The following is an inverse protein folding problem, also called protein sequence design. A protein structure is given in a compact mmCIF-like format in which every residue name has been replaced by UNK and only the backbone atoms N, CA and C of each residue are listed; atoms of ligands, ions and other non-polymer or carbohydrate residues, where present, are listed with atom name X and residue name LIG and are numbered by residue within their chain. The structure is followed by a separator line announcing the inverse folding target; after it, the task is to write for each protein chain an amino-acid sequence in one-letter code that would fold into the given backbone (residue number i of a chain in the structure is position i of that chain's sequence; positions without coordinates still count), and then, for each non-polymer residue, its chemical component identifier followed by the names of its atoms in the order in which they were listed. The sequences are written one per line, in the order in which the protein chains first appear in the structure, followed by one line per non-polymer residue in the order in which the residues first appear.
data_IF_201892132728
#
_entry.id   IF_201892132728
#
_cell.length_a   1.000
_cell.length_b   1.000
_cell.length_c   1.000
_cell.angle_alpha   90.00
_cell.angle_beta   90.00
_cell.angle_gamma   90.00
#
_symmetry.space_group_name_H-M   'P 1'
#
loop_
_entity.id
_entity.type
_entity.pdbx_description
1 polymer ?
#
# COMPACT_ATOMS: atom_id res chain seq x y z
N UNK A 1 9.25 8.70 -8.12
CA UNK A 1 8.84 9.78 -8.83
C UNK A 1 7.67 9.34 -7.96
N UNK A 2 6.89 9.92 -6.93
CA UNK A 2 6.01 9.66 -5.59
C UNK A 2 4.55 9.65 -6.20
N UNK A 3 4.17 8.49 -5.62
CA UNK A 3 2.59 8.37 -6.20
C UNK A 3 1.98 9.40 -5.41
N UNK A 4 0.61 9.89 -5.81
CA UNK A 4 -0.01 10.96 -5.03
C UNK A 4 -0.73 9.89 -3.80
N UNK A 5 -0.71 9.03 -3.88
CA UNK A 5 -1.25 7.59 -2.79
C UNK A 5 -0.23 7.40 -1.64
N UNK A 6 0.98 8.04 -1.91
CA UNK A 6 2.02 7.75 -1.05
C UNK A 6 1.53 8.29 0.57
N UNK A 7 1.16 9.46 0.57
CA UNK A 7 0.96 9.38 1.60
C UNK A 7 -0.76 9.44 2.83
N UNK A 8 -1.61 8.90 1.25
CA UNK A 8 -2.78 7.95 1.95
C UNK A 8 -2.12 6.27 2.47
N UNK A 9 -1.55 5.96 1.33
CA UNK A 9 -1.41 4.31 1.66
C UNK A 9 -0.27 4.32 3.12
N UNK A 10 0.54 5.51 3.01
CA UNK A 10 1.20 5.24 4.34
C UNK A 10 0.18 5.31 5.87
N UNK A 11 -0.51 6.46 5.72
CA UNK A 11 -1.29 6.47 6.75
C UNK A 11 -2.14 5.68 7.58
N UNK A 12 -2.62 4.82 6.49
CA UNK A 12 -3.22 3.09 6.33
C UNK A 12 -2.25 1.78 7.11
N UNK A 13 -1.10 2.06 7.19
CA UNK A 13 -0.08 1.40 7.73
C UNK A 13 -0.17 1.45 8.93
N UNK A 14 0.22 0.29 9.04
CA UNK A 14 0.67 0.32 10.94
C UNK A 14 2.23 -0.28 10.67
N UNK A 15 2.68 -0.18 12.31
CA UNK A 15 3.97 -1.14 12.67
C UNK A 15 3.88 -2.62 12.37
N UNK A 16 2.25 -3.25 12.79
CA UNK A 16 2.54 -4.39 12.56
C UNK A 16 2.27 -4.77 11.12
N UNK A 17 2.21 -5.94 11.08
CA UNK A 17 1.80 -6.77 9.84
C UNK A 17 0.18 -6.83 9.11
N UNK A 18 0.01 -5.90 8.09
CA UNK A 18 -1.25 -5.72 7.74
C UNK A 18 -1.30 -6.81 6.44
N UNK A 19 -2.94 -6.81 6.07
CA UNK A 19 -3.19 -7.91 4.28
C UNK A 19 -2.71 -6.23 3.79
N UNK A 20 -1.91 -6.45 2.53
CA UNK A 20 -1.69 -5.57 1.72
C UNK A 20 -3.39 -4.94 0.98
N UNK A 21 -4.40 -5.88 0.54
CA UNK A 21 -5.65 -5.66 0.20
C UNK A 21 -6.27 -4.68 0.94
N UNK A 22 -6.51 -5.18 2.75
CA UNK A 22 -7.05 -4.30 3.66
C UNK A 22 -6.17 -2.85 3.26
N UNK A 23 -5.03 -2.65 3.09
CA UNK A 23 -4.32 -1.37 3.03
C UNK A 23 -4.71 -0.28 1.88
N UNK A 24 -5.43 -1.63 0.68
CA UNK A 24 -5.31 -1.11 -0.89
C UNK A 24 -7.21 -0.39 -0.90
N UNK A 25 -8.16 -1.45 0.02
CA UNK A 25 -9.14 -1.11 0.18
C UNK A 25 -9.63 0.19 1.07
N UNK A 26 -8.79 0.55 2.30
CA UNK A 26 -8.66 1.79 2.79
C UNK A 26 -8.42 3.13 2.93
N UNK A 27 -7.22 2.87 1.47
CA UNK A 27 -7.12 3.81 0.72
C UNK A 27 -7.83 4.34 -0.03
N UNK A 28 -8.60 3.41 -1.05
CA UNK A 28 -9.71 3.40 -1.89
C UNK A 28 -11.04 4.30 -1.02
N UNK A 29 -11.20 3.70 0.31
CA UNK A 29 -12.34 4.39 0.59
C UNK A 29 -11.79 6.08 1.62
N UNK A 30 -10.56 5.97 1.58
CA UNK A 30 -10.33 7.34 1.64
C UNK A 30 -9.65 8.28 0.44
N UNK A 31 -10.20 8.04 -0.58
CA UNK A 31 -9.30 9.01 -1.84
C UNK A 31 -10.96 9.34 -2.48
N UNK A 32 -12.02 9.15 -1.27
CA UNK A 32 -13.52 9.61 -2.34
C UNK A 32 -13.85 10.33 -3.12
N UNK A 33 -14.13 9.31 -4.28
CA UNK A 33 -14.53 10.18 -5.41
C UNK A 33 -13.59 10.13 -6.67
N UNK A 34 -12.03 9.53 -6.35
CA UNK A 34 -11.00 9.38 -7.92
C UNK A 34 -11.30 7.79 -7.91
N UNK A 35 -11.42 7.71 -9.22
CA UNK A 35 -11.03 6.29 -10.00
C UNK A 35 -9.64 5.84 -9.84
N UNK A 36 -9.28 5.25 -8.94
CA UNK A 36 -8.01 4.61 -8.41
C UNK A 36 -8.11 3.04 -8.72
N UNK A 37 -7.76 2.13 -9.52
CA UNK A 37 -7.33 0.35 -9.35
C UNK A 37 -6.61 0.30 -8.62
N UNK A 38 -6.78 -0.59 -7.93
CA UNK A 38 -6.39 -1.99 -7.28
C UNK A 38 -5.18 -1.77 -8.09
N UNK A 39 -4.54 -2.29 -9.20
CA UNK A 39 -3.13 -1.95 -10.17
C UNK A 39 -2.69 -0.66 -9.39
N UNK A 40 -2.90 0.56 -9.52
CA UNK A 40 -2.31 1.48 -9.45
C UNK A 40 -1.87 1.67 -7.73
N UNK A 41 -2.60 1.16 -7.22
CA UNK A 41 -2.19 1.25 -5.22
C UNK A 41 -0.76 -0.20 -5.30
N UNK A 42 -1.33 -1.21 -6.30
CA UNK A 42 0.04 -2.30 -5.82
C UNK A 42 1.24 -1.52 -6.31
N UNK A 43 0.99 -1.22 -7.34
CA UNK A 43 2.46 -0.52 -7.98
C UNK A 43 2.66 0.89 -6.76
N UNK A 44 1.79 1.33 -6.13
CA UNK A 44 2.33 2.59 -5.61
C UNK A 44 3.11 2.04 -4.27
N UNK A 45 2.41 0.98 -3.59
CA UNK A 45 2.94 0.31 -2.38
C UNK A 45 4.12 -0.66 -2.76
N UNK A 46 4.65 -1.29 -4.19
CA UNK A 46 6.21 -2.22 -4.55
C UNK A 46 6.83 -0.50 -4.72
N UNK A 47 6.27 0.57 -5.05
CA UNK A 47 7.41 1.26 -5.24
C UNK A 47 7.61 2.02 -3.59
N UNK A 48 7.06 1.83 -2.49
CA UNK A 48 7.19 2.74 -1.16
C UNK A 48 8.04 1.34 -0.56
N UNK A 49 7.90 -0.02 -0.62
CA UNK A 49 8.91 -1.30 -0.49
C UNK A 49 9.91 -0.99 -1.00
N UNK A 50 10.55 -0.66 -2.34
CA UNK A 50 11.41 -0.74 -3.05
C UNK A 50 12.36 1.00 -2.46
N UNK A 51 11.63 1.68 -1.61
CA UNK A 51 11.53 2.90 -1.52
C UNK A 51 12.52 2.70 0.12
N UNK A 52 12.31 1.54 0.70
CA UNK A 52 12.12 1.28 2.04
C UNK A 52 11.39 1.63 3.30
N UNK A 53 10.27 2.86 2.36
CA UNK A 53 9.45 3.25 3.65
C UNK A 53 8.07 2.18 4.21
N UNK A 54 8.35 0.98 3.55
CA UNK A 54 7.25 -0.45 3.87
C UNK A 54 7.93 -0.80 3.71
N UNK A 55 7.89 -2.00 4.23
CA UNK A 55 8.38 -3.80 4.51
C UNK A 55 7.35 -4.55 4.33
N UNK A 56 7.79 -5.88 3.32
CA UNK A 56 6.64 -6.69 2.51
C UNK A 56 7.14 -7.80 2.71
N UNK A 57 6.17 -8.53 3.42
CA UNK A 57 6.44 -9.92 3.23
C UNK A 57 5.43 -10.76 2.47
N UNK A 58 5.93 -11.64 0.95
CA UNK A 58 5.29 -12.29 0.05
C UNK A 58 5.47 -11.11 -1.37
N UNK A 59 4.87 -11.52 -2.47
CA UNK A 59 5.09 -10.96 -3.61
C UNK A 59 3.89 -9.37 -3.70
N UNK A 60 4.78 -8.30 -3.74
CA UNK A 60 3.65 -7.12 -3.76
C UNK A 60 2.84 -6.94 -4.82
N UNK A 61 3.25 -7.68 -5.70
CA UNK A 61 2.86 -7.92 -7.23
C UNK A 61 1.46 -9.02 -6.87
N UNK A 62 0.71 -9.75 -5.68
CA UNK A 62 -0.28 -9.99 -5.20
C UNK A 62 -0.76 -9.69 -3.90
N UNK A 63 -1.68 -8.51 -3.87
CA UNK A 63 -2.04 -7.85 -2.85
C UNK A 63 -3.08 -8.99 -2.06
N UNK A 64 -3.71 -10.01 -2.40
CA UNK A 64 -4.01 -11.10 -1.65
C UNK A 64 -3.45 -12.12 -0.84
N UNK A 65 -2.09 -12.24 -1.23
CA UNK A 65 -0.63 -12.84 0.05
C UNK A 65 0.13 -11.89 0.19
N UNK A 66 0.40 -10.64 0.02
CA UNK A 66 1.15 -9.57 0.73
C UNK A 66 0.74 -9.49 2.06
N UNK A 67 1.57 -9.19 2.68
CA UNK A 67 1.90 -8.78 4.04
C UNK A 67 2.48 -7.16 4.12
N UNK A 68 1.92 -6.13 4.57
CA UNK A 68 2.79 -5.14 4.39
C UNK A 68 2.54 -4.02 5.98
N UNK A 69 4.05 -3.73 6.36
CA UNK A 69 4.27 -2.48 7.88
C UNK A 69 5.10 -1.35 7.57
N UNK A 70 4.68 -0.52 8.34
CA UNK A 70 6.12 0.16 8.17
C UNK A 70 7.10 -0.02 9.33
N UNK A 71 8.46 0.61 8.63
CA UNK A 71 9.87 0.02 8.51
C UNK A 71 9.84 0.33 10.35
N UNK A 72 11.00 -0.57 11.17
CA UNK A 72 10.86 -0.26 12.70
C UNK A 72 12.10 0.86 13.42
#
# INVERSE_FOLDING_TARGET
MASVFDAAILAQCSRYWMRMALVVDMTRAHEHGRVVTEADLAVAIAALVAEGRLEAEGDPADPSACLVRLPG
#
